data_IF_370816904680
#
_entry.id   IF_370816904680
#
_cell.length_a   1.000
_cell.length_b   1.000
_cell.length_c   1.000
_cell.angle_alpha   90.00
_cell.angle_beta   90.00
_cell.angle_gamma   90.00
#
_symmetry.space_group_name_H-M   'P 1'
#
loop_
_entity.id
_entity.type
_entity.pdbx_description
1 polymer ?
#
# COMPACT_ATOMS: atom_id res chain seq x y z
N UNK A 1 14.54 -9.27 2.68
CA UNK A 1 14.59 -8.26 3.02
C UNK A 1 14.07 -7.53 1.81
N UNK A 2 14.01 -5.90 2.03
CA UNK A 2 13.40 -4.68 0.61
C UNK A 2 14.72 -3.64 1.00
N UNK A 3 15.66 -3.52 0.24
CA UNK A 3 16.76 -2.94 -0.28
C UNK A 3 17.75 -2.96 1.63
N UNK A 4 17.61 -3.96 2.20
CA UNK A 4 18.53 -4.42 3.54
C UNK A 4 17.22 -3.87 4.70
N UNK A 5 16.27 -3.39 4.24
CA UNK A 5 15.33 -3.39 5.01
C UNK A 5 14.22 -4.63 5.77
N UNK A 6 13.47 -4.19 6.38
CA UNK A 6 12.34 -5.25 7.16
C UNK A 6 11.38 -5.19 5.73
N UNK A 7 11.03 -6.16 5.13
CA UNK A 7 9.68 -6.17 3.87
C UNK A 7 8.75 -5.65 5.27
N UNK A 8 8.70 -6.02 6.42
CA UNK A 8 6.94 -5.40 6.90
C UNK A 8 7.20 -3.90 7.37
N UNK A 9 7.99 -3.34 7.23
CA UNK A 9 8.21 -1.60 6.83
C UNK A 9 7.37 -1.23 5.84
N UNK A 10 7.17 -2.28 4.44
CA UNK A 10 6.28 -1.76 3.52
C UNK A 10 4.77 -2.32 3.71
N UNK A 11 5.20 -3.43 3.61
CA UNK A 11 3.35 -4.03 3.60
C UNK A 11 3.37 -5.32 4.90
N UNK A 12 2.59 -5.49 5.03
CA UNK A 12 2.11 -7.20 6.03
C UNK A 12 0.47 -7.59 5.84
N UNK A 13 0.72 -8.98 6.20
CA UNK A 13 -0.55 -9.71 5.95
C UNK A 13 -1.51 -9.20 7.65
N UNK A 14 -2.36 -9.09 7.08
CA UNK A 14 -3.67 -8.74 8.66
C UNK A 14 -5.07 -9.59 7.83
N UNK A 15 -5.36 -9.98 9.04
CA UNK A 15 -6.58 -10.83 8.95
C UNK A 15 -7.60 -9.65 9.38
N UNK A 16 -8.55 -9.26 7.79
CA UNK A 16 -9.35 -8.65 7.91
C UNK A 16 -10.72 -9.37 7.81
N UNK A 17 -12.10 -8.61 8.77
CA UNK A 17 -13.03 -9.05 8.80
C UNK A 17 -13.75 -9.41 7.90
N UNK A 18 -14.31 -10.54 7.48
CA UNK A 18 -15.19 -10.38 5.86
C UNK A 18 -16.91 -9.71 6.60
N UNK A 19 -17.68 -9.41 5.42
CA UNK A 19 -18.89 -9.10 5.59
C UNK A 19 -19.84 -10.46 6.25
N UNK A 20 -19.31 -11.77 6.03
CA UNK A 20 -19.58 -13.03 6.73
C UNK A 20 -19.28 -13.07 8.16
N UNK A 21 -20.02 -12.99 9.39
CA UNK A 21 -20.01 -12.83 11.06
C UNK A 21 -18.83 -14.53 11.20
N UNK A 22 -18.22 -13.86 11.74
CA UNK A 22 -16.60 -14.41 12.19
C UNK A 22 -16.00 -14.60 11.07
N UNK A 23 -16.28 -14.52 10.12
CA UNK A 23 -15.21 -14.94 8.76
C UNK A 23 -13.88 -13.69 9.26
N UNK A 24 -12.87 -14.52 8.33
CA UNK A 24 -11.60 -13.30 8.57
C UNK A 24 -10.93 -14.17 6.93
N UNK A 25 -10.45 -12.88 6.06
CA UNK A 25 -9.72 -12.70 5.12
C UNK A 25 -8.64 -12.27 5.46
N UNK A 26 -7.62 -13.37 5.12
CA UNK A 26 -5.84 -12.81 5.11
C UNK A 26 -5.36 -12.32 3.65
N UNK A 27 -5.15 -10.39 4.10
CA UNK A 27 -5.14 -9.70 2.92
C UNK A 27 -3.60 -9.42 3.23
N UNK A 28 -3.17 -8.87 2.12
CA UNK A 28 -1.71 -7.85 2.10
C UNK A 28 -2.12 -6.05 2.03
N UNK A 29 -1.74 -5.80 3.34
CA UNK A 29 -2.00 -4.23 2.92
C UNK A 29 -0.68 -3.37 2.88
N UNK A 30 -0.79 -2.86 2.19
CA UNK A 30 0.58 -1.87 1.64
C UNK A 30 0.88 -0.23 2.33
N UNK A 31 1.72 0.12 2.91
CA UNK A 31 1.84 1.49 3.69
C UNK A 31 2.63 2.23 2.68
N UNK A 32 2.25 3.59 3.12
CA UNK A 32 2.65 4.50 2.45
C UNK A 32 4.09 4.83 1.88
N UNK A 33 4.85 3.72 2.37
CA UNK A 33 6.78 3.42 2.43
C UNK A 33 6.51 2.89 1.02
N UNK A 34 6.05 1.97 1.20
CA UNK A 34 5.70 0.85 -0.68
C UNK A 34 5.55 2.26 -1.51
N UNK A 35 4.51 2.77 -1.48
CA UNK A 35 4.60 3.66 -2.60
C UNK A 35 4.99 4.73 -2.55
N UNK A 36 5.95 5.21 -1.40
CA UNK A 36 6.89 6.07 -1.88
C UNK A 36 8.30 5.63 -2.58
N UNK A 37 8.49 4.28 -2.22
CA UNK A 37 9.50 3.71 -2.67
C UNK A 37 10.18 3.78 -4.37
N UNK A 38 11.18 3.93 -4.50
CA UNK A 38 11.93 4.70 -6.08
C UNK A 38 11.15 3.61 -7.02
N UNK A 39 11.05 2.53 -6.76
CA UNK A 39 11.18 1.50 -7.76
C UNK A 39 9.13 1.47 -7.96
N UNK A 40 8.55 1.14 -6.82
CA UNK A 40 7.11 1.86 -6.75
C UNK A 40 6.67 3.07 -7.79
N UNK A 41 7.30 3.94 -7.36
CA UNK A 41 6.75 5.40 -7.92
C UNK A 41 6.97 5.10 -9.77
N UNK A 42 8.21 4.18 -10.03
CA UNK A 42 8.73 4.32 -11.08
C UNK A 42 7.95 3.12 -12.07
N UNK A 43 7.55 2.37 -11.39
CA UNK A 43 7.34 1.37 -12.34
C UNK A 43 5.54 1.04 -12.14
N UNK A 44 4.54 0.95 -11.38
CA UNK A 44 3.64 1.39 -10.67
C UNK A 44 2.93 2.46 -11.17
N UNK A 45 3.40 3.91 -11.14
CA UNK A 45 3.20 4.79 -11.18
C UNK A 45 3.84 5.77 -12.17
N UNK A 46 4.34 5.52 -13.45
CA UNK A 46 5.50 5.53 -13.85
C UNK A 46 6.08 6.89 -14.07
N UNK A 47 6.61 7.59 -12.89
CA UNK A 47 7.17 8.64 -12.34
C UNK A 47 6.02 9.87 -12.39
N UNK A 48 4.93 9.72 -12.37
CA UNK A 48 3.58 10.76 -12.88
C UNK A 48 3.25 11.17 -11.26
N UNK A 49 2.78 11.88 -10.73
CA UNK A 49 2.18 12.28 -9.52
C UNK A 49 0.93 11.30 -9.66
N UNK A 50 0.55 10.85 -8.11
CA UNK A 50 -1.19 10.20 -7.82
C UNK A 50 -1.36 10.89 -6.97
N UNK A 51 -2.62 10.76 -7.04
CA UNK A 51 -3.71 11.92 -5.93
C UNK A 51 -4.51 11.00 -5.54
N UNK A 52 -4.77 10.21 -4.12
CA UNK A 52 -5.28 9.55 -3.70
C UNK A 52 -6.86 9.95 -3.62
N UNK A 53 -7.74 9.09 -4.09
CA UNK A 53 -9.53 9.27 -3.64
C UNK A 53 -10.18 9.00 -2.58
N UNK A 54 -9.47 7.96 -2.15
CA UNK A 54 -10.34 7.09 -1.45
C UNK A 54 -8.71 7.20 -0.28
N UNK A 55 -8.36 6.95 1.09
CA UNK A 55 -7.65 6.83 2.13
C UNK A 55 -8.25 5.57 3.05
N UNK A 56 -7.54 4.41 4.02
CA UNK A 56 -7.91 4.01 4.75
C UNK A 56 -6.90 4.08 5.63
N UNK A 57 -7.55 4.03 6.66
CA UNK A 57 -7.05 4.02 8.00
C UNK A 57 -7.40 3.10 8.88
N UNK A 58 -6.84 1.82 9.64
CA UNK A 58 -6.97 0.70 9.97
C UNK A 58 -6.53 1.23 11.35
N UNK A 59 -7.31 0.56 12.68
CA UNK A 59 -7.08 0.24 13.76
C UNK A 59 -6.79 -1.31 13.89
N UNK A 60 -5.13 -2.40 14.35
CA UNK A 60 -5.10 -3.83 14.61
C UNK A 60 -4.47 -4.08 15.87
N UNK A 61 -4.97 -5.27 16.08
CA UNK A 61 -4.36 -6.01 17.59
C UNK A 61 -3.77 -6.83 16.92
N UNK A 62 -2.60 -7.30 17.70
CA UNK A 62 -1.84 -8.37 17.03
C UNK A 62 -2.27 -9.16 18.42
N UNK A 63 -2.00 -10.73 17.71
CA UNK A 63 -2.45 -11.82 18.49
C UNK A 63 -1.54 -12.61 18.33
N UNK A 64 -1.97 -13.47 19.26
CA UNK A 64 -0.51 -15.18 19.22
C UNK A 64 -1.74 -16.10 19.40
N UNK A 65 -1.12 -17.14 18.58
CA UNK A 65 -1.73 -18.52 18.13
C UNK A 65 -1.08 -19.33 19.18
N UNK A 66 -1.49 -20.45 19.33
CA UNK A 66 -1.13 -21.69 20.19
C UNK A 66 0.19 -21.79 20.35
N UNK A 67 0.59 -21.71 18.96
CA UNK A 67 2.19 -22.33 18.53
C UNK A 67 3.10 -21.13 18.83
N UNK A 68 2.37 -20.01 19.57
CA UNK A 68 3.01 -18.45 19.80
C UNK A 68 3.46 -17.77 18.09
N UNK A 69 3.15 -18.03 17.42
CA UNK A 69 3.28 -16.74 15.93
C UNK A 69 2.61 -15.75 16.23
N UNK A 70 3.03 -14.78 16.15
CA UNK A 70 2.13 -13.56 15.82
C UNK A 70 1.46 -12.98 14.72
N UNK A 71 0.27 -12.73 14.63
CA UNK A 71 -0.52 -12.60 13.81
C UNK A 71 -1.50 -10.97 13.97
N UNK A 72 -1.51 -10.47 12.91
CA UNK A 72 -2.43 -8.96 12.85
C UNK A 72 -3.94 -9.55 12.46
N UNK A 73 -4.78 -8.67 13.57
CA UNK A 73 -6.40 -8.73 13.06
C UNK A 73 -7.02 -7.32 13.17
N UNK A 74 -7.49 -6.78 12.06
CA UNK A 74 -7.81 -5.53 11.65
C UNK A 74 -9.15 -5.59 12.79
N UNK A 75 -9.02 -4.51 13.54
CA UNK A 75 -10.72 -4.42 14.52
C UNK A 75 -11.18 -3.32 13.96
N UNK A 76 -10.38 -2.32 13.33
CA UNK A 76 -11.60 -0.70 13.11
C UNK A 76 -10.56 -0.70 11.90
N UNK A 77 -11.86 0.16 10.91
CA UNK A 77 -11.90 0.33 9.62
C UNK A 77 -12.41 1.67 9.15
N UNK A 78 -11.98 2.85 8.93
CA UNK A 78 -12.41 4.11 8.66
C UNK A 78 -11.98 4.68 7.53
N UNK A 79 -12.67 5.18 6.62
CA UNK A 79 -12.00 5.27 5.42
C UNK A 79 -12.38 7.10 4.78
N UNK A 80 -11.69 7.91 4.47
CA UNK A 80 -10.88 9.09 4.18
C UNK A 80 -11.59 9.34 2.76
N UNK A 81 -11.83 11.00 2.30
CA UNK A 81 -11.55 11.44 1.26
C UNK A 81 -10.74 12.05 0.63
N UNK A 82 -9.93 12.35 1.86
CA UNK A 82 -8.53 13.30 1.70
C UNK A 82 -7.38 12.38 2.61
N UNK A 83 -6.14 12.75 2.14
CA UNK A 83 -5.23 11.62 2.80
C UNK A 83 -4.68 12.70 4.21
N UNK A 84 -5.02 14.14 4.34
CA UNK A 84 -5.07 14.59 5.18
C UNK A 84 -5.93 14.67 6.53
N UNK A 85 -7.26 14.11 6.04
CA UNK A 85 -8.07 13.89 7.05
C UNK A 85 -7.68 12.69 7.66
N UNK A 86 -7.52 11.84 6.61
CA UNK A 86 -6.67 10.34 7.30
C UNK A 86 -5.69 10.62 8.06
N UNK A 87 -4.58 11.94 8.11
CA UNK A 87 -3.30 11.41 8.91
C UNK A 87 -4.18 12.52 9.81
N UNK A 88 -4.76 13.61 9.51
CA UNK A 88 -5.12 14.15 11.33
C UNK A 88 -6.11 13.17 11.95
N UNK A 89 -6.94 12.45 12.07
CA UNK A 89 -7.27 11.22 12.23
C UNK A 89 -6.47 10.29 12.87
N UNK A 90 -5.26 9.58 11.99
CA UNK A 90 -4.13 9.19 12.43
C UNK A 90 -3.62 9.76 14.15
N UNK A 91 -3.03 10.92 13.35
CA UNK A 91 -2.64 11.62 14.73
C UNK A 91 -3.33 12.26 15.64
N UNK A 92 -4.33 11.80 15.50
CA UNK A 92 -5.41 12.05 17.11
C UNK A 92 -5.44 10.68 17.79
N UNK A 93 -4.67 9.98 17.54
CA UNK A 93 -4.88 8.15 18.16
C UNK A 93 -3.59 8.26 19.51
N UNK A 94 -4.04 8.45 20.22
CA UNK A 94 -3.44 8.45 21.76
C UNK A 94 -2.83 6.78 22.02
N UNK A 95 -3.09 6.21 21.81
CA UNK A 95 -2.78 4.95 22.09
C UNK A 95 -3.62 4.14 21.16
N UNK A 96 -2.80 2.57 21.09
CA UNK A 96 -3.33 1.61 20.21
C UNK A 96 -2.45 1.43 18.64
N UNK A 97 -2.53 0.25 17.82
CA UNK A 97 -2.21 0.43 16.42
C UNK A 97 -3.12 1.00 15.82
N UNK A 98 -2.92 2.08 15.27
CA UNK A 98 -3.02 2.27 13.84
C UNK A 98 -2.48 2.51 12.83
N UNK A 99 -2.82 2.67 11.15
CA UNK A 99 -1.83 2.99 10.37
C UNK A 99 -2.83 3.19 9.03
N UNK A 100 -2.45 4.58 7.99
CA UNK A 100 -2.91 4.48 7.17
C UNK A 100 -2.47 3.77 6.22
N UNK A 101 -3.30 2.84 5.16
CA UNK A 101 -3.19 1.21 4.50
C UNK A 101 -3.86 1.36 2.98
N UNK A 102 -3.25 0.70 1.77
CA UNK A 102 -3.94 0.33 0.62
C UNK A 102 -3.83 -0.84 0.32
N UNK A 103 -5.11 -1.12 0.12
CA UNK A 103 -5.59 -2.57 -0.47
C UNK A 103 -4.81 -3.38 -1.66
N UNK A 104 -4.47 -2.24 -2.64
CA UNK A 104 -4.00 -2.57 -3.74
C UNK A 104 -2.49 -1.71 -4.30
N UNK A 105 -1.21 -2.95 -4.50
CA UNK A 105 -0.32 -2.23 -4.65
C UNK A 105 -0.17 -1.21 -6.03
N UNK A 106 -1.43 -1.50 -6.94
CA UNK A 106 -1.09 -0.23 -7.92
C UNK A 106 -1.71 1.24 -8.08
N UNK A 107 -2.69 1.21 -6.19
CA UNK A 107 -3.60 2.22 -6.19
C UNK A 107 -3.02 3.09 -4.81
N UNK A 108 -2.59 4.24 -5.49
CA UNK A 108 -1.57 4.46 -3.88
C UNK A 108 -2.48 5.25 -2.30
N UNK A 109 -2.46 4.28 -1.66
CA UNK A 109 -3.03 5.51 -0.31
C UNK A 109 -2.24 6.77 0.10
N UNK A 110 -1.33 7.39 -0.61
CA UNK A 110 -0.35 8.51 -0.29
C UNK A 110 -0.38 9.65 -1.37
N UNK A 111 -0.23 10.69 -0.96
CA UNK A 111 -0.34 11.49 -2.40
C UNK A 111 1.20 11.90 -3.05
N UNK A 112 1.34 11.33 -4.17
CA UNK A 112 2.57 11.17 -4.62
C UNK A 112 2.99 12.30 -5.81
N UNK A 113 4.41 12.86 -5.58
CA UNK A 113 4.96 14.02 -6.73
C UNK A 113 5.41 13.32 -7.62
N UNK A 114 5.51 14.05 -8.70
CA UNK A 114 6.17 12.95 -9.95
C UNK A 114 8.00 12.93 -9.89
N UNK A 115 8.49 12.19 -10.31
CA UNK A 115 9.61 12.02 -10.47
C UNK A 115 10.26 12.82 -11.79
N UNK A 116 10.47 13.73 -11.48
CA UNK A 116 10.81 14.91 -12.65
C UNK A 116 12.15 14.44 -13.73
N UNK A 117 13.24 13.72 -13.03
CA UNK A 117 14.51 12.97 -13.48
C UNK A 117 14.26 12.00 -14.31
N UNK A 118 12.85 11.38 -14.61
CA UNK A 118 13.03 10.09 -15.22
C UNK A 118 11.86 9.98 -16.07
N UNK A 119 12.03 9.42 -16.97
CA UNK A 119 10.70 9.01 -18.28
C UNK A 119 10.81 7.82 -18.69
N UNK A 120 9.74 7.44 -18.70
CA UNK A 120 9.44 6.03 -19.49
C UNK A 120 10.03 5.97 -20.90
N UNK A 121 11.04 5.42 -20.55
CA UNK A 121 11.99 5.15 -22.39
C UNK A 121 10.91 3.74 -23.11
N UNK A 122 10.35 2.95 -22.39
CA UNK A 122 10.13 1.79 -23.09
C UNK A 122 9.11 0.80 -22.12
N UNK A 123 7.98 0.65 -22.59
CA UNK A 123 7.54 -0.49 -22.11
C UNK A 123 7.24 -1.95 -22.77
N UNK A 124 7.16 -2.90 -21.94
CA UNK A 124 7.17 -4.48 -22.99
C UNK A 124 5.58 -4.78 -23.22
N UNK A 125 5.37 -5.28 -24.41
CA UNK A 125 3.77 -5.67 -24.84
C UNK A 125 3.31 -6.93 -24.17
N UNK A 126 4.65 -7.24 -23.55
CA UNK A 126 3.85 -8.62 -22.53
C UNK A 126 3.99 -7.97 -21.07
N UNK A 127 3.34 -8.63 -20.33
CA UNK A 127 2.62 -8.00 -19.26
C UNK A 127 1.28 -8.64 -18.67
N UNK A 128 0.90 -8.30 -17.35
CA UNK A 128 0.10 -9.61 -16.52
C UNK A 128 -0.85 -8.85 -16.33
N UNK A 129 -2.93 -9.10 -15.84
CA UNK A 129 -3.30 -8.65 -15.45
C UNK A 129 -3.77 -8.67 -13.93
N UNK A 130 -3.76 -7.63 -13.73
CA UNK A 130 -3.42 -7.68 -12.02
C UNK A 130 -5.29 -7.59 -12.10
N UNK A 131 -5.73 -8.30 -10.68
CA UNK A 131 -6.84 -8.33 -10.72
C UNK A 131 -8.14 -7.38 -10.62
N UNK A 132 -7.36 -6.60 -10.48
CA UNK A 132 -8.53 -5.25 -10.67
C UNK A 132 -7.58 -4.08 -10.81
N UNK A 133 -6.98 -4.17 -12.01
CA UNK A 133 -6.35 -3.26 -12.70
C UNK A 133 -6.09 -3.50 -14.39
N UNK A 134 -5.49 -2.46 -14.97
CA UNK A 134 -5.20 -2.49 -16.70
C UNK A 134 -3.99 -3.71 -16.27
N UNK A 135 -3.85 -3.98 -18.11
CA UNK A 135 -2.15 -4.66 -18.31
C UNK A 135 -1.46 -4.45 -17.65
N UNK A 136 -0.59 -4.57 -16.81
CA UNK A 136 0.76 -4.70 -16.49
C UNK A 136 2.48 -4.48 -17.16
N UNK A 137 2.39 -3.85 -17.57
CA UNK A 137 3.49 -4.36 -18.75
C UNK A 137 4.66 -4.88 -17.94
N UNK A 138 5.17 -6.51 -18.43
CA UNK A 138 6.28 -7.08 -17.61
C UNK A 138 7.68 -6.71 -16.85
N UNK A 139 8.27 -5.50 -17.93
CA UNK A 139 9.20 -4.72 -18.18
C UNK A 139 8.95 -3.36 -18.17
N UNK A 140 9.85 -2.60 -17.69
CA UNK A 140 9.63 -1.04 -18.12
C UNK A 140 11.15 -0.47 -17.98
N UNK A 141 11.41 0.29 -18.86
CA UNK A 141 13.13 0.95 -18.99
C UNK A 141 12.71 2.58 -18.62
N UNK A 142 13.38 2.74 -17.75
CA UNK A 142 13.61 4.30 -17.56
C UNK A 142 14.98 4.77 -17.92
N UNK A 143 14.62 6.17 -18.70
CA UNK A 143 16.03 7.05 -18.84
C UNK A 143 16.00 8.27 -17.48
N UNK A 144 17.03 8.48 -17.07
CA UNK A 144 17.35 9.41 -16.69
C UNK A 144 17.42 10.84 -17.37
N UNK A 145 17.20 11.93 -16.89
CA UNK A 145 17.13 13.13 -17.76
C UNK A 145 17.58 13.89 -17.75
N UNK A 146 18.18 14.34 -16.43
CA UNK A 146 18.95 15.21 -15.75
C UNK A 146 20.52 14.97 -15.27
#
# INVERSE_FOLDING_TARGET
TWASQNVTDYFDAFLVPTQESGQYQQQVLYYPEYYQSMAVRMYNFNCEAYMPTEVLVIGYSEQKDDSGNVYKVVNEAEQFTTYEEAKDFLDSKEEGNYRIVGGHPMISCVPLEALEDYEVAYESPQGYQLTSGNLTAEVKVFKYTN
#
